data_IF_340755877078
#
_entry.id   IF_340755877078
#
_cell.length_a   1.000
_cell.length_b   1.000
_cell.length_c   1.000
_cell.angle_alpha   90.00
_cell.angle_beta   90.00
_cell.angle_gamma   90.00
#
_symmetry.space_group_name_H-M   'P 1'
#
loop_
_entity.id
_entity.type
_entity.pdbx_description
1 polymer ?
#
# COMPACT_ATOMS: atom_id res chain seq x y z
N UNK A 1 -5.68 -3.76 16.55
CA UNK A 1 -4.53 -4.07 15.93
C UNK A 1 -3.74 -2.79 15.44
N UNK A 2 -2.32 -3.65 14.97
CA UNK A 2 -1.67 -2.46 15.15
C UNK A 2 -1.23 -2.23 13.54
N UNK A 3 -1.00 -0.87 12.79
CA UNK A 3 -0.89 -0.44 11.74
C UNK A 3 -0.23 -0.17 11.01
N UNK A 4 0.56 -0.15 10.05
CA UNK A 4 1.57 0.75 9.85
C UNK A 4 2.10 1.14 8.53
N UNK A 5 2.53 2.31 8.63
CA UNK A 5 3.38 3.13 7.23
C UNK A 5 3.69 1.68 5.99
N UNK A 6 2.94 2.02 4.80
CA UNK A 6 3.98 1.48 3.65
C UNK A 6 4.86 2.57 2.69
N UNK A 7 5.81 2.41 2.04
CA UNK A 7 6.64 2.75 1.63
C UNK A 7 6.90 2.40 0.01
N UNK A 8 6.81 3.34 -0.78
CA UNK A 8 7.21 2.44 -2.71
C UNK A 8 8.83 2.35 -2.27
N UNK A 9 9.48 1.43 -2.52
CA UNK A 9 10.18 1.19 -2.82
C UNK A 9 11.11 1.73 -4.13
N UNK A 10 10.73 2.44 -4.31
CA UNK A 10 11.70 3.09 -5.83
C UNK A 10 11.32 4.78 -5.75
N UNK A 11 10.20 5.09 -5.57
CA UNK A 11 10.34 6.89 -5.06
C UNK A 11 10.82 7.50 -3.35
N UNK A 12 10.25 6.14 -2.46
CA UNK A 12 9.98 6.59 -1.03
C UNK A 12 8.50 7.28 -0.67
N UNK A 13 7.72 7.17 -1.24
CA UNK A 13 6.67 8.14 -1.31
C UNK A 13 5.63 7.21 0.31
N UNK A 14 5.50 7.96 1.25
CA UNK A 14 5.20 6.96 2.58
C UNK A 14 3.40 6.88 2.48
N UNK A 15 3.00 5.81 2.36
CA UNK A 15 1.25 5.36 2.22
C UNK A 15 0.42 5.19 3.79
N UNK A 16 -0.46 5.97 4.02
CA UNK A 16 -1.24 5.26 5.71
C UNK A 16 -1.71 4.35 4.96
N UNK A 17 -1.84 3.01 6.32
CA UNK A 17 -2.50 2.16 5.95
C UNK A 17 -4.05 2.36 5.21
N UNK A 18 -4.85 3.12 5.29
CA UNK A 18 -5.98 3.44 4.71
C UNK A 18 -5.61 4.02 2.94
N UNK A 19 -4.37 4.29 2.99
CA UNK A 19 -4.20 4.84 1.68
C UNK A 19 -3.54 3.61 0.51
N UNK A 20 -2.81 2.50 1.38
CA UNK A 20 -2.72 1.23 1.08
C UNK A 20 -3.64 0.05 0.85
N UNK A 21 -4.83 0.48 2.01
CA UNK A 21 -6.11 -0.21 1.46
C UNK A 21 -6.65 0.04 0.13
N UNK A 22 -7.00 1.49 0.22
CA UNK A 22 -7.62 1.57 -1.24
C UNK A 22 -7.08 1.15 -2.90
N UNK A 23 -5.57 1.41 -2.44
CA UNK A 23 -4.94 1.23 -3.61
C UNK A 23 -4.89 -0.59 -3.83
N UNK A 24 -4.76 -1.13 -2.70
CA UNK A 24 -5.36 -2.76 -3.09
C UNK A 24 -6.80 -2.93 -3.72
N UNK A 25 -7.79 -2.45 -2.99
CA UNK A 25 -9.02 -2.40 -3.85
C UNK A 25 -9.32 -1.83 -5.23
N UNK A 26 -7.98 -0.96 -5.80
CA UNK A 26 -7.99 -0.31 -7.04
C UNK A 26 -7.43 -1.12 -7.79
N UNK A 27 -6.59 -1.85 -7.49
CA UNK A 27 -6.06 -3.16 -7.96
C UNK A 27 -6.42 -4.21 -8.81
N UNK A 28 -6.94 -4.78 -7.07
CA UNK A 28 -7.86 -5.68 -6.92
C UNK A 28 -9.50 -5.52 -8.40
N UNK A 29 -9.32 -4.50 -8.43
CA UNK A 29 -10.54 -4.24 -9.43
C UNK A 29 -10.15 -4.27 -10.80
N UNK A 30 -8.65 -4.14 -11.20
CA UNK A 30 -8.45 -4.55 -12.17
C UNK A 30 -7.90 -5.47 -12.61
N UNK A 31 -7.43 -6.19 -11.76
CA UNK A 31 -6.76 -7.19 -11.94
C UNK A 31 -7.33 -9.11 -12.08
N UNK A 32 -8.66 -8.24 -11.08
CA UNK A 32 -9.44 -9.77 -10.63
C UNK A 32 -8.73 -10.29 -9.57
N UNK A 33 -7.78 -10.05 -8.96
CA UNK A 33 -7.41 -10.33 -7.68
C UNK A 33 -8.11 -10.50 -6.14
N UNK A 34 -8.27 -11.38 -5.58
CA UNK A 34 -9.22 -10.94 -3.44
C UNK A 34 -7.82 -9.74 -3.68
N UNK A 35 -8.49 -8.32 -3.12
CA UNK A 35 -8.50 -7.35 -2.06
C UNK A 35 -7.73 -8.17 -0.79
N UNK A 36 -7.81 -8.99 -0.42
CA UNK A 36 -7.10 -9.86 0.92
C UNK A 36 -5.98 -10.21 0.72
N UNK A 37 -6.00 -10.96 -0.81
CA UNK A 37 -4.57 -11.20 -1.03
C UNK A 37 -3.17 -10.18 -1.20
N UNK A 38 -3.95 -9.30 -1.79
CA UNK A 38 -2.91 -8.10 -2.04
C UNK A 38 -2.85 -7.04 -0.33
N UNK A 39 -3.60 -7.29 -0.14
CA UNK A 39 -3.57 -6.82 1.22
C UNK A 39 -2.17 -7.30 2.67
N UNK A 40 -2.25 -9.03 2.34
CA UNK A 40 -1.43 -9.85 2.69
C UNK A 40 0.12 -9.62 1.72
N UNK A 41 -0.05 -9.01 0.55
CA UNK A 41 1.42 -9.11 -0.28
C UNK A 41 1.95 -7.42 -0.60
N UNK A 42 1.66 -6.25 -0.08
CA UNK A 42 2.16 -5.12 -0.25
C UNK A 42 2.62 -5.09 -1.55
N UNK A 43 3.86 -5.99 -1.62
CA UNK A 43 4.95 -6.28 -2.87
C UNK A 43 3.95 -6.10 -4.07
N UNK A 44 2.66 -6.71 -4.12
CA UNK A 44 2.11 -6.82 -5.58
C UNK A 44 1.46 -5.51 -5.76
N UNK A 45 1.34 -4.33 -4.92
CA UNK A 45 0.15 -3.44 -5.12
C UNK A 45 1.23 -2.19 -5.33
N UNK A 46 0.98 -2.02 -6.80
CA UNK A 46 1.68 -0.28 -7.64
C UNK A 46 1.35 0.45 -6.73
N UNK A 47 2.96 1.46 -6.55
CA UNK A 47 2.69 2.89 -6.86
C UNK A 47 2.10 3.63 -7.57
N UNK A 48 1.01 4.43 -6.66
CA UNK A 48 0.48 5.55 -8.05
C UNK A 48 1.18 6.95 -8.09
N UNK A 49 2.12 7.23 -7.03
CA UNK A 49 2.76 8.16 -6.80
C UNK A 49 3.08 9.27 -8.15
N UNK A 50 2.67 10.02 -8.64
CA UNK A 50 3.00 10.99 -9.74
C UNK A 50 3.65 9.86 -11.26
N UNK A 51 2.56 8.72 -11.27
CA UNK A 51 3.39 7.85 -12.55
C UNK A 51 4.63 7.44 -12.00
N UNK A 52 4.70 6.39 -10.56
CA UNK A 52 6.08 6.29 -10.66
C UNK A 52 5.51 4.36 -10.85
N UNK A 53 6.44 3.71 -10.92
CA UNK A 53 6.06 1.71 -11.25
C UNK A 53 6.60 0.91 -10.23
N UNK A 54 6.62 1.53 -9.13
CA UNK A 54 7.64 0.70 -7.97
C UNK A 54 6.32 -0.06 -7.14
N UNK A 55 6.67 -0.73 -6.45
CA UNK A 55 5.42 -1.64 -5.56
C UNK A 55 5.81 -0.76 -4.11
N UNK A 56 4.66 -1.36 -2.74
CA UNK A 56 4.68 -1.04 -1.69
C UNK A 56 5.31 -2.01 -1.01
N UNK A 57 5.98 -1.53 0.10
CA UNK A 57 6.76 -2.66 1.34
C UNK A 57 6.02 -1.65 2.61
N UNK A 58 5.64 -2.92 3.24
CA UNK A 58 5.31 -2.84 4.88
C UNK A 58 6.65 -2.19 5.34
N UNK A 59 6.49 -0.99 6.20
CA UNK A 59 7.26 -0.37 7.07
C UNK A 59 7.55 -1.22 8.53
N UNK A 60 8.23 -0.73 8.95
CA UNK A 60 8.21 -1.00 10.47
C UNK A 60 8.20 0.18 11.36
N UNK A 61 7.71 0.78 10.75
CA UNK A 61 7.15 2.73 11.34
C UNK A 61 5.66 2.13 11.74
N UNK A 62 5.39 1.95 13.01
CA UNK A 62 3.96 1.91 13.51
C UNK A 62 2.78 3.48 12.79
N UNK A 63 2.06 2.95 11.92
CA UNK A 63 0.94 4.50 12.06
C UNK A 63 0.19 4.70 13.20
N UNK A 64 0.53 6.32 13.91
CA UNK A 64 -0.88 6.45 14.95
C UNK A 64 -1.34 7.54 14.46
N UNK A 65 -2.64 7.26 14.19
CA UNK A 65 -3.34 8.21 14.04
C UNK A 65 -3.68 9.76 14.94
N UNK A 66 -3.84 10.63 14.34
CA UNK A 66 -3.28 11.93 15.39
C UNK A 66 -4.40 12.37 15.65
N UNK A 67 -4.46 12.54 17.33
CA UNK A 67 -6.07 13.31 17.22
C UNK A 67 -6.10 14.29 17.80
#
# INVERSE_FOLDING_TARGET
MQEFWYRCVKCGYMYTPQQFQALAQLQASHTGEKEADLLAAPERVPCRNRGCTGYLTKTESEFKEAR
#
